data_IF_786495033528
#
_entry.id   IF_786495033528
#
_cell.length_a   1.000
_cell.length_b   1.000
_cell.length_c   1.000
_cell.angle_alpha   90.00
_cell.angle_beta   90.00
_cell.angle_gamma   90.00
#
_symmetry.space_group_name_H-M   'P 1'
#
loop_
_entity.id
_entity.type
_entity.pdbx_description
1 polymer ?
#
# COMPACT_ATOMS: atom_id res chain seq x y z
N UNK A 1 4.19 11.24 -12.99
CA UNK A 1 3.58 12.97 -12.73
C UNK A 1 4.75 13.20 -11.90
N UNK A 2 5.44 12.35 -10.94
CA UNK A 2 6.17 13.18 -9.66
C UNK A 2 5.30 14.01 -8.98
N UNK A 3 4.29 14.23 -8.62
CA UNK A 3 3.90 14.62 -7.51
C UNK A 3 4.14 14.53 -5.50
N UNK A 4 4.37 13.32 -5.39
CA UNK A 4 4.97 12.92 -4.03
C UNK A 4 5.80 11.93 -4.49
N UNK A 5 6.49 11.21 -3.68
CA UNK A 5 7.26 10.32 -3.28
C UNK A 5 6.68 8.84 -3.17
N UNK A 6 5.29 8.78 -2.37
CA UNK A 6 4.72 7.47 -2.27
C UNK A 6 3.24 7.79 -2.07
N UNK A 7 2.35 7.31 -2.81
CA UNK A 7 0.91 7.30 -1.87
C UNK A 7 0.37 5.84 -1.01
N UNK A 8 -0.58 6.00 -0.62
CA UNK A 8 -1.05 5.16 0.09
C UNK A 8 -2.62 4.24 -0.64
N UNK A 9 -2.74 3.36 -0.62
CA UNK A 9 -3.74 2.80 -1.05
C UNK A 9 -5.16 1.57 -0.93
N UNK A 10 -6.18 1.45 -0.81
CA UNK A 10 -6.66 0.07 -0.49
C UNK A 10 -6.65 -1.10 -1.71
N UNK A 11 -6.56 -2.25 -0.89
CA UNK A 11 -6.45 -3.33 -1.86
C UNK A 11 -7.47 -4.45 -1.56
N UNK A 12 -8.67 -5.17 -1.69
CA UNK A 12 -9.54 -5.88 -1.97
C UNK A 12 -9.71 -6.71 -2.74
N UNK A 13 -9.60 -6.09 -3.96
CA UNK A 13 -9.98 -6.67 -5.75
C UNK A 13 -8.62 -6.59 -6.30
N UNK A 14 -7.74 -5.95 -6.01
CA UNK A 14 -6.39 -5.33 -6.75
C UNK A 14 -6.44 -3.80 -7.44
N UNK A 15 -7.22 -3.21 -6.43
CA UNK A 15 -7.00 -1.68 -6.00
C UNK A 15 -5.78 -1.34 -5.73
N UNK A 16 -4.55 -1.44 -5.64
CA UNK A 16 -3.39 -1.21 -5.44
C UNK A 16 -2.30 -1.47 -6.20
N UNK A 17 -2.64 -2.86 -6.84
CA UNK A 17 -1.74 -3.85 -7.88
C UNK A 17 -2.19 -3.23 -9.39
N UNK A 18 -3.60 -3.22 -9.38
CA UNK A 18 -4.25 -2.95 -11.34
C UNK A 18 -3.42 -1.44 -11.55
N UNK A 19 -3.91 -0.62 -10.56
CA UNK A 19 -3.44 0.81 -11.14
C UNK A 19 -1.54 1.20 -10.97
N UNK A 20 -1.13 0.38 -9.88
CA UNK A 20 0.32 0.07 -10.09
C UNK A 20 0.80 -0.07 -11.88
N UNK A 21 0.48 -1.14 -12.09
CA UNK A 21 0.60 -1.52 -13.45
C UNK A 21 0.18 -0.71 -14.33
N UNK A 22 -0.65 0.11 -14.46
CA UNK A 22 -1.39 0.66 -15.44
C UNK A 22 -0.62 2.39 -15.77
N UNK A 23 -0.01 2.33 -13.76
CA UNK A 23 0.86 3.81 -13.80
C UNK A 23 2.29 3.38 -14.16
N UNK A 24 2.78 2.25 -14.33
CA UNK A 24 4.10 1.75 -14.62
C UNK A 24 5.14 1.89 -12.98
N UNK A 25 4.80 1.79 -12.43
CA UNK A 25 4.89 1.86 -10.56
C UNK A 25 4.69 0.99 -9.82
N UNK A 26 5.40 1.03 -9.12
CA UNK A 26 4.97 -0.24 -7.65
C UNK A 26 4.21 -0.11 -7.04
N UNK A 27 2.96 -1.16 -6.34
CA UNK A 27 1.97 -1.92 -5.71
C UNK A 27 2.01 -2.49 -5.21
N UNK A 28 2.08 -2.36 -3.49
CA UNK A 28 2.15 -3.63 -2.99
C UNK A 28 0.89 -3.69 -1.93
N UNK A 29 0.72 -4.96 -2.15
CA UNK A 29 -0.60 -5.62 -1.03
C UNK A 29 0.10 -6.06 -0.11
N UNK A 30 0.28 -5.73 1.44
CA UNK A 30 1.12 -6.55 2.33
C UNK A 30 -0.33 -7.75 2.64
N UNK A 31 0.03 -8.38 3.57
CA UNK A 31 -0.83 -9.36 3.99
C UNK A 31 -2.13 -8.54 4.93
N UNK A 32 -2.82 -9.27 4.68
CA UNK A 32 -4.19 -8.50 4.77
C UNK A 32 -4.56 -7.72 6.91
N UNK A 33 -3.82 -8.38 7.33
CA UNK A 33 -3.78 -8.33 8.96
C UNK A 33 -2.76 -6.95 9.54
N UNK A 34 -2.19 -6.99 8.51
CA UNK A 34 -0.43 -6.18 8.57
C UNK A 34 -0.51 -4.88 8.93
N UNK A 35 -2.03 -4.14 8.78
CA UNK A 35 -1.81 -2.55 8.63
C UNK A 35 -3.07 -2.66 8.98
N UNK A 36 -3.40 -1.81 10.32
CA UNK A 36 -5.00 -1.31 10.59
C UNK A 36 -5.34 -0.56 10.23
N UNK A 37 -6.70 -1.03 10.09
CA UNK A 37 -8.12 -0.56 8.96
C UNK A 37 -8.88 0.60 9.87
N UNK A 38 -8.45 0.93 10.69
CA UNK A 38 -8.96 1.90 11.46
C UNK A 38 -8.94 3.06 10.64
N UNK A 39 -10.39 3.84 10.75
CA UNK A 39 -10.88 5.06 10.19
C UNK A 39 -11.04 4.44 8.12
N UNK A 40 -10.65 3.29 7.82
CA UNK A 40 -10.92 2.94 6.47
C UNK A 40 -12.65 2.64 6.23
N UNK A 41 -12.78 3.36 4.97
CA UNK A 41 -14.14 2.76 4.79
C UNK A 41 -14.49 1.26 4.63
N UNK A 42 -15.07 0.34 4.64
CA UNK A 42 -15.04 -1.31 4.51
C UNK A 42 -15.54 -1.74 3.59
N UNK A 43 -14.99 -2.51 2.82
CA UNK A 43 -15.19 -3.25 1.61
C UNK A 43 -15.73 -4.56 1.57
N UNK A 44 -14.41 -5.12 2.05
CA UNK A 44 -14.56 -6.68 2.72
C UNK A 44 -13.72 -7.47 3.78
N UNK A 45 -14.40 -7.34 5.08
CA UNK A 45 -13.89 -8.09 6.04
C UNK A 45 -12.51 -8.56 6.69
N UNK A 46 -12.41 -9.33 5.27
CA UNK A 46 -11.60 -10.62 5.48
C UNK A 46 -9.93 -10.52 3.94
N UNK A 47 -10.75 -9.46 3.63
CA UNK A 47 -9.40 -9.24 1.81
C UNK A 47 -9.32 -7.91 2.07
N UNK A 48 -9.68 -7.05 2.58
CA UNK A 48 -9.61 -5.31 2.82
C UNK A 48 -7.82 -5.05 3.75
N UNK A 49 -7.08 -5.01 2.30
CA UNK A 49 -5.58 -4.41 2.88
C UNK A 49 -5.23 -2.94 2.63
N UNK A 50 -4.32 -2.44 3.76
CA UNK A 50 -3.77 -0.89 3.44
C UNK A 50 -2.43 -1.41 2.85
N UNK A 51 -2.12 -0.50 1.45
CA UNK A 51 -0.57 -0.35 1.48
C UNK A 51 -0.23 0.58 0.37
N UNK A 52 1.30 1.10 0.40
CA UNK A 52 1.78 2.18 -0.62
C UNK A 52 2.03 1.68 -2.12
N UNK A 53 1.64 2.51 -3.08
CA UNK A 53 2.58 3.17 -4.16
C UNK A 53 3.38 3.32 -4.60
N UNK A 54 4.65 3.51 -4.79
CA UNK A 54 5.64 4.34 -5.24
C UNK A 54 6.33 3.66 -6.15
N UNK A 55 7.69 4.34 -6.59
CA UNK A 55 8.54 4.27 -7.85
C UNK A 55 9.40 3.04 -7.56
N UNK A 56 9.94 2.78 -6.62
CA UNK A 56 10.49 1.56 -6.24
C UNK A 56 10.20 1.07 -5.14
N UNK A 57 10.51 -1.38 -5.45
CA UNK A 57 10.49 -1.68 -4.44
C UNK A 57 10.44 -1.10 -2.60
N UNK A 58 11.87 -0.54 -2.84
CA UNK A 58 12.45 0.42 -1.34
C UNK A 58 11.79 0.79 -1.49
N UNK A 59 11.14 1.59 -1.70
CA UNK A 59 10.33 3.10 -1.58
C UNK A 59 9.19 2.74 -0.37
N UNK A 60 8.31 1.30 -1.77
CA UNK A 60 6.84 0.63 -0.60
C UNK A 60 7.44 0.31 0.29
N UNK A 61 8.51 -0.87 0.73
CA UNK A 61 9.08 -1.34 1.71
C UNK A 61 9.23 0.01 2.81
N UNK A 62 9.80 0.88 3.00
CA UNK A 62 9.55 2.45 3.60
C UNK A 62 8.14 2.63 4.01
N UNK A 63 7.35 2.52 3.20
CA UNK A 63 6.23 2.96 3.67
C UNK A 63 5.47 1.76 4.16
N UNK A 64 5.52 0.55 4.15
CA UNK A 64 4.61 -0.06 4.04
C UNK A 64 5.30 -0.57 6.04
N UNK A 65 6.49 -0.23 6.00
CA UNK A 65 7.00 -0.12 7.68
C UNK A 65 6.74 0.81 8.51
N UNK A 66 6.08 1.94 7.83
CA UNK A 66 5.83 2.86 8.71
C UNK A 66 4.21 2.80 9.04
N UNK A 67 3.19 2.10 7.58
CA UNK A 67 1.77 1.79 8.03
C UNK A 67 1.43 0.69 8.61
N UNK A 68 2.89 -0.06 9.34
CA UNK A 68 2.32 -1.38 9.98
C UNK A 68 3.19 -0.96 11.19
N UNK A 69 3.39 0.60 11.58
CA UNK A 69 4.10 0.77 12.90
C UNK A 69 5.64 0.37 12.88
N UNK A 70 6.08 -0.20 12.23
CA UNK A 70 7.80 -0.37 12.16
C UNK A 70 8.40 0.79 12.00
N UNK A 71 10.04 0.21 12.72
CA UNK A 71 10.98 1.56 12.26
C UNK A 71 11.36 0.67 10.52
N UNK A 72 11.13 1.85 9.64
CA UNK A 72 12.02 1.73 8.50
C UNK A 72 13.65 1.23 8.87
N UNK A 73 13.70 0.26 7.89
CA UNK A 73 14.88 -0.31 7.14
C UNK A 73 15.56 0.39 6.42
N UNK A 74 16.54 0.94 6.20
CA UNK A 74 17.19 1.77 4.89
C UNK A 74 18.02 0.93 4.40
#
# INVERSE_FOLDING_TARGET
ADLCLGATGTDTGGSIRIPANFAGIVGFKPSQARVPLDGALPLSSTQDSIGPLAPTVACCALVDAVLAGEAPRI
#
